data_IF_386321370704
#
_entry.id   IF_386321370704
#
_cell.length_a   1.000
_cell.length_b   1.000
_cell.length_c   1.000
_cell.angle_alpha   90.00
_cell.angle_beta   90.00
_cell.angle_gamma   90.00
#
_symmetry.space_group_name_H-M   'P 1'
#
loop_
_entity.id
_entity.type
_entity.pdbx_description
1 polymer ?
#
# COMPACT_ATOMS: atom_id res chain seq x y z
N UNK A 1 30.71 -9.48 -0.73
CA UNK A 1 30.19 -9.97 -1.92
C UNK A 1 28.97 -8.62 -2.35
N UNK A 2 28.80 -7.73 -3.53
CA UNK A 2 27.31 -7.00 -3.55
C UNK A 2 26.46 -7.67 -3.98
N UNK A 3 25.61 -8.11 -4.01
CA UNK A 3 24.42 -8.87 -3.97
C UNK A 3 23.44 -8.05 -4.79
N UNK A 4 23.39 -8.17 -6.48
CA UNK A 4 22.79 -7.46 -7.27
C UNK A 4 21.00 -7.81 -6.91
N UNK A 5 20.21 -6.60 -6.74
CA UNK A 5 18.65 -7.09 -6.63
C UNK A 5 17.94 -7.44 -7.68
N UNK A 6 16.61 -7.45 -7.73
CA UNK A 6 16.07 -7.53 -8.76
C UNK A 6 16.26 -6.50 -10.19
N UNK A 7 15.93 -6.97 -11.01
CA UNK A 7 16.49 -6.04 -12.36
C UNK A 7 15.17 -4.97 -12.24
N UNK A 8 15.13 -3.97 -12.60
CA UNK A 8 14.60 -2.95 -12.23
C UNK A 8 14.89 -2.20 -13.94
N UNK A 9 13.22 -1.81 -14.74
CA UNK A 9 14.24 -1.25 -15.75
C UNK A 9 14.26 0.66 -15.29
N UNK A 10 15.41 0.99 -15.60
CA UNK A 10 15.86 2.53 -15.55
C UNK A 10 16.24 2.51 -13.47
N UNK A 11 16.72 1.58 -13.33
CA UNK A 11 17.46 1.51 -11.63
C UNK A 11 18.58 0.00 -11.25
N UNK A 12 19.05 0.17 -10.19
CA UNK A 12 19.48 -0.96 -10.18
C UNK A 12 20.30 -0.68 -8.43
N UNK A 13 19.75 -1.89 -8.14
CA UNK A 13 19.86 -2.32 -6.78
C UNK A 13 20.72 -3.15 -6.22
N UNK A 14 21.66 -2.24 -5.20
CA UNK A 14 22.77 -3.21 -4.81
C UNK A 14 22.53 -2.91 -3.33
N UNK A 15 22.82 -4.32 -2.68
CA UNK A 15 23.13 -4.41 -1.24
C UNK A 15 24.10 -4.81 -0.80
N UNK A 16 24.93 -3.70 0.45
CA UNK A 16 26.41 -4.08 0.81
C UNK A 16 25.99 -4.69 1.67
N UNK A 17 27.26 -5.23 2.14
CA UNK A 17 27.55 -6.41 3.55
C UNK A 17 27.48 -5.42 4.28
N UNK A 18 26.95 -5.86 5.50
CA UNK A 18 27.41 -4.56 6.93
C UNK A 18 28.68 -4.87 7.39
N UNK A 19 29.23 -3.62 7.63
CA UNK A 19 30.30 -3.29 8.43
C UNK A 19 30.57 -4.15 9.77
N UNK A 20 32.08 -4.53 9.67
CA UNK A 20 32.44 -5.42 10.71
C UNK A 20 32.30 -5.15 12.10
N UNK A 21 31.56 -6.03 12.79
CA UNK A 21 30.89 -5.62 14.04
C UNK A 21 29.24 -4.86 14.21
N UNK A 22 28.83 -4.39 13.49
CA UNK A 22 27.38 -3.53 12.97
C UNK A 22 26.85 -4.01 12.11
N UNK A 23 25.28 -4.10 12.75
CA UNK A 23 24.18 -4.14 12.19
C UNK A 23 23.79 -3.03 10.85
N UNK A 24 24.77 -2.52 10.57
CA UNK A 24 24.53 -1.21 9.19
C UNK A 24 24.31 -1.99 8.10
N UNK A 25 23.17 -2.18 7.61
CA UNK A 25 23.10 -2.32 6.17
C UNK A 25 23.00 -1.09 5.24
N UNK A 26 24.14 -1.23 4.01
CA UNK A 26 24.01 0.43 2.83
C UNK A 26 23.18 -0.52 1.94
N UNK A 27 21.82 0.04 1.34
CA UNK A 27 21.52 -0.05 0.11
C UNK A 27 21.76 1.06 -0.41
N UNK A 28 22.17 0.80 -1.58
CA UNK A 28 22.52 1.64 -3.11
C UNK A 28 20.89 1.77 -3.87
N UNK A 29 20.85 2.58 -4.13
CA UNK A 29 19.90 2.83 -5.87
C UNK A 29 21.01 3.44 -6.45
N UNK A 30 20.61 2.89 -7.36
CA UNK A 30 21.06 4.04 -9.02
C UNK A 30 20.28 4.06 -10.09
N UNK A 31 19.81 4.95 -9.97
CA UNK A 31 18.86 5.71 -10.87
C UNK A 31 19.28 5.78 -12.29
N UNK A 32 19.12 5.17 -13.44
CA UNK A 32 19.54 5.77 -14.66
C UNK A 32 18.16 6.26 -15.41
N UNK A 33 18.32 7.70 -15.00
CA UNK A 33 17.67 8.42 -16.02
C UNK A 33 17.98 9.57 -16.77
N UNK A 34 18.22 9.98 -17.94
CA UNK A 34 18.29 11.03 -18.09
C UNK A 34 17.68 12.67 -17.79
N UNK A 35 16.24 12.41 -16.83
CA UNK A 35 15.94 13.66 -16.17
C UNK A 35 16.80 14.37 -15.40
N UNK A 36 17.66 13.37 -14.50
CA UNK A 36 18.74 13.69 -13.74
C UNK A 36 19.65 14.94 -14.17
N UNK A 37 20.10 15.15 -15.67
CA UNK A 37 21.11 16.19 -16.21
C UNK A 37 20.04 17.35 -16.24
N UNK A 38 19.04 17.44 -16.32
CA UNK A 38 18.02 18.78 -15.87
C UNK A 38 17.30 19.16 -14.20
N UNK A 39 17.01 18.32 -13.62
CA UNK A 39 16.46 18.69 -12.44
C UNK A 39 16.94 18.43 -11.52
N UNK A 40 18.72 17.60 -11.25
CA UNK A 40 19.41 17.73 -10.22
C UNK A 40 19.64 16.62 -9.43
N UNK A 41 19.99 15.71 -8.95
CA UNK A 41 19.86 14.46 -8.46
C UNK A 41 19.88 14.69 -6.90
N UNK A 42 20.12 15.88 -6.12
CA UNK A 42 19.45 16.06 -4.90
C UNK A 42 17.78 16.11 -4.86
N UNK A 43 17.28 16.64 -5.55
CA UNK A 43 15.71 17.15 -5.91
C UNK A 43 15.06 15.44 -6.05
N UNK A 44 15.63 14.98 -6.72
CA UNK A 44 15.01 13.90 -7.31
C UNK A 44 15.41 12.66 -6.43
N UNK A 45 16.39 12.84 -5.52
CA UNK A 45 16.46 11.69 -4.11
C UNK A 45 15.35 12.51 -2.90
N UNK A 46 15.60 13.86 -3.03
CA UNK A 46 14.32 14.33 -1.95
C UNK A 46 12.63 13.96 -2.12
N UNK A 47 12.46 13.63 -3.34
CA UNK A 47 11.15 13.26 -4.00
C UNK A 47 11.04 11.67 -3.83
N UNK A 48 12.10 10.96 -4.01
CA UNK A 48 12.36 9.50 -3.13
C UNK A 48 11.91 8.59 -2.22
N UNK A 49 12.83 10.12 -1.50
CA UNK A 49 12.65 9.52 -0.12
C UNK A 49 11.23 10.32 0.85
N UNK A 50 10.76 10.91 -0.23
CA UNK A 50 9.21 11.88 0.49
C UNK A 50 8.00 10.57 0.31
N UNK A 51 8.45 9.89 -1.34
CA UNK A 51 7.55 8.92 -1.60
C UNK A 51 8.07 7.64 -1.00
N UNK A 52 8.95 6.99 -0.58
CA UNK A 52 9.17 6.31 0.35
C UNK A 52 8.30 6.04 1.95
N UNK A 53 8.60 7.34 2.15
CA UNK A 53 8.10 7.30 3.33
C UNK A 53 6.24 7.75 3.34
N UNK A 54 6.06 8.49 2.36
CA UNK A 54 4.88 8.22 2.27
C UNK A 54 3.72 6.99 1.99
N UNK A 55 4.22 6.14 1.42
CA UNK A 55 3.57 4.40 1.06
C UNK A 55 3.97 3.54 1.88
N UNK A 56 4.83 3.86 2.63
CA UNK A 56 5.22 2.99 4.36
C UNK A 56 4.08 3.46 5.12
N UNK A 57 4.09 4.92 5.39
CA UNK A 57 3.07 5.14 6.38
C UNK A 57 1.31 4.90 6.86
N UNK A 58 1.54 5.41 5.02
CA UNK A 58 0.08 4.86 4.48
C UNK A 58 -0.34 3.22 4.82
N UNK A 59 0.40 2.28 4.35
CA UNK A 59 0.88 0.67 4.62
C UNK A 59 0.39 0.28 6.68
N UNK A 60 1.56 1.32 6.54
CA UNK A 60 1.41 1.47 8.41
C UNK A 60 0.15 1.97 9.06
N UNK A 61 -0.51 2.65 8.28
CA UNK A 61 -2.13 3.24 8.51
C UNK A 61 -1.52 4.73 9.68
N UNK A 62 -0.30 5.32 9.36
CA UNK A 62 0.45 6.42 10.11
C UNK A 62 0.07 7.69 8.83
N UNK A 63 -0.19 8.75 9.83
CA UNK A 63 -0.06 9.98 8.95
C UNK A 63 0.92 10.37 8.25
N UNK A 64 0.80 10.27 7.14
CA UNK A 64 2.10 11.63 6.30
C UNK A 64 1.26 12.58 5.78
N UNK A 65 1.70 13.75 5.42
CA UNK A 65 1.95 14.45 4.11
C UNK A 65 3.21 14.34 3.88
N UNK A 66 3.49 14.38 2.37
CA UNK A 66 4.57 14.54 1.79
C UNK A 66 4.88 15.82 1.44
N UNK A 67 6.25 16.34 1.38
CA UNK A 67 7.05 17.40 1.74
C UNK A 67 6.97 18.42 0.09
N UNK A 68 7.61 17.02 -0.38
CA UNK A 68 8.30 17.62 -2.10
C UNK A 68 7.32 18.18 -3.04
N UNK A 69 6.99 19.18 -3.94
CA UNK A 69 6.05 19.26 -4.60
C UNK A 69 5.64 18.29 -5.65
N UNK A 70 7.07 17.50 -6.16
CA UNK A 70 6.89 16.36 -6.98
C UNK A 70 5.43 15.05 -6.53
N UNK A 71 5.66 14.55 -5.51
CA UNK A 71 5.09 13.69 -4.28
C UNK A 71 3.33 14.26 -4.47
N UNK A 72 3.92 15.51 -4.25
CA UNK A 72 2.05 16.12 -3.86
C UNK A 72 1.56 16.46 -5.20
N UNK A 73 1.84 16.36 -6.03
CA UNK A 73 1.40 16.40 -7.35
C UNK A 73 0.97 15.03 -8.11
N UNK A 74 1.69 13.71 -7.18
CA UNK A 74 1.64 12.45 -7.83
C UNK A 74 0.54 12.23 -6.85
N UNK A 75 0.08 12.30 -6.04
CA UNK A 75 -1.08 12.15 -4.95
C UNK A 75 -2.06 12.68 -5.73
N UNK A 76 -2.30 14.31 -6.01
CA UNK A 76 -3.24 14.39 -6.83
C UNK A 76 -3.87 14.13 -7.88
N UNK A 77 -3.37 13.24 -8.91
CA UNK A 77 -3.67 13.07 -10.15
C UNK A 77 -4.89 11.74 -9.83
N UNK A 78 -5.66 12.15 -11.29
CA UNK A 78 -7.05 11.03 -11.22
C UNK A 78 -7.01 9.37 -11.36
N UNK A 79 -5.67 9.13 -10.85
CA UNK A 79 -5.38 7.81 -10.98
C UNK A 79 -4.22 7.51 -9.69
N UNK A 80 -5.30 6.68 -8.57
CA UNK A 80 -4.56 6.48 -6.87
C UNK A 80 -3.50 5.03 -6.88
N UNK A 81 -2.69 5.57 -7.72
CA UNK A 81 -1.56 4.16 -7.56
C UNK A 81 -1.19 3.96 -5.79
N UNK A 82 -1.11 4.66 -5.38
CA UNK A 82 -1.10 4.73 -3.46
C UNK A 82 -1.81 3.51 -3.22
N UNK A 83 -3.13 3.19 -3.00
CA UNK A 83 -3.69 2.14 -3.09
C UNK A 83 -3.37 0.74 -3.24
N UNK A 84 -2.53 0.74 -4.45
CA UNK A 84 -2.61 -0.61 -5.05
C UNK A 84 -1.22 -0.77 -4.66
N UNK A 85 -0.06 0.08 -4.25
CA UNK A 85 1.37 0.46 -3.62
C UNK A 85 1.15 -0.05 -2.10
N UNK A 86 0.04 0.45 -1.39
CA UNK A 86 -0.22 -0.10 0.16
C UNK A 86 -0.27 -1.52 0.26
N UNK A 87 -1.38 -2.84 -0.69
CA UNK A 87 -1.30 -3.87 -0.85
C UNK A 87 0.16 -4.60 -1.05
N UNK A 88 0.60 -4.33 -2.27
CA UNK A 88 1.72 -4.87 -2.69
C UNK A 88 2.79 -4.60 -1.86
N UNK A 89 3.36 -3.60 -0.64
CA UNK A 89 4.18 -3.95 0.57
C UNK A 89 3.54 -4.59 1.54
N UNK A 90 2.30 -4.70 1.76
CA UNK A 90 2.35 -5.70 3.46
C UNK A 90 3.14 -6.38 3.35
N UNK A 91 2.89 -7.70 2.37
CA UNK A 91 4.07 -8.85 2.56
C UNK A 91 5.31 -8.60 2.53
N UNK A 92 5.84 -7.42 1.79
CA UNK A 92 7.65 -7.42 1.85
C UNK A 92 7.80 -6.41 3.45
N UNK A 93 7.01 -5.68 3.75
CA UNK A 93 6.98 -5.14 5.22
C UNK A 93 6.92 -6.15 6.63
N UNK A 94 5.48 -6.77 6.24
CA UNK A 94 5.61 -8.03 7.55
C UNK A 94 6.89 -9.20 6.83
N UNK A 95 7.36 -9.05 6.03
CA UNK A 95 8.53 -10.38 5.89
C UNK A 95 9.77 -9.50 6.96
N UNK A 96 10.51 -8.00 6.82
CA UNK A 96 11.38 -7.44 7.08
C UNK A 96 10.99 -7.36 9.03
N UNK A 97 9.78 -7.51 9.15
CA UNK A 97 9.73 -7.57 10.71
C UNK A 97 10.00 -8.61 11.33
N UNK A 98 10.56 -9.49 10.52
CA UNK A 98 10.88 -10.99 10.93
C UNK A 98 11.47 -10.94 12.13
N UNK A 99 12.73 -10.04 12.80
CA UNK A 99 13.50 -10.07 13.53
C UNK A 99 13.00 -9.39 14.53
N UNK A 100 11.92 -8.72 14.63
CA UNK A 100 11.11 -7.40 15.58
C UNK A 100 9.83 -8.78 16.06
N UNK A 101 9.33 -10.08 14.90
CA UNK A 101 9.28 -10.85 15.81
C UNK A 101 8.96 -11.56 16.75
N UNK A 102 10.47 -11.73 16.38
CA UNK A 102 11.37 -13.13 17.36
C UNK A 102 11.33 -11.76 19.07
N UNK A 103 11.88 -10.85 18.59
CA UNK A 103 12.30 -9.80 20.02
C UNK A 103 11.65 -8.33 19.50
N UNK A 104 10.30 -8.09 20.18
CA UNK A 104 9.36 -7.05 20.67
C UNK A 104 10.16 -5.87 20.74
N UNK A 105 11.22 -6.05 21.75
CA UNK A 105 12.30 -4.37 22.14
C UNK A 105 12.66 -3.69 20.82
N UNK A 106 12.80 -5.03 19.71
CA UNK A 106 14.10 -4.59 18.44
C UNK A 106 12.95 -3.53 17.62
N UNK A 107 13.47 -2.57 17.22
CA UNK A 107 13.59 -1.40 15.83
C UNK A 107 14.54 -1.44 14.94
N UNK A 108 14.09 -1.09 13.69
CA UNK A 108 14.85 -1.05 12.78
C UNK A 108 14.65 0.11 11.50
N UNK A 109 15.61 0.71 12.17
CA UNK A 109 15.29 2.60 11.68
C UNK A 109 16.40 2.39 10.41
N UNK A 110 15.28 3.18 9.21
CA UNK A 110 15.74 3.62 7.69
C UNK A 110 15.86 4.77 7.58
N UNK A 111 17.65 5.42 7.25
CA UNK A 111 18.34 6.54 7.62
C UNK A 111 18.51 7.08 5.97
N UNK A 112 18.65 8.05 6.01
CA UNK A 112 19.49 8.60 4.42
C UNK A 112 20.50 9.00 4.75
N UNK A 113 21.74 8.68 3.84
CA UNK A 113 23.22 8.92 3.99
C UNK A 113 23.30 10.33 4.35
N UNK A 114 24.18 10.60 5.19
CA UNK A 114 24.86 11.93 5.92
C UNK A 114 23.37 12.83 6.75
N UNK A 115 22.20 12.42 6.89
CA UNK A 115 21.08 12.70 7.67
C UNK A 115 20.73 11.84 8.51
N UNK A 116 20.98 12.71 9.74
CA UNK A 116 20.18 11.42 10.80
C UNK A 116 18.96 11.85 11.23
N UNK A 117 17.79 11.98 10.38
CA UNK A 117 16.94 11.63 10.37
C UNK A 117 15.81 11.04 10.03
N UNK A 118 15.58 10.30 11.00
CA UNK A 118 14.93 8.91 10.39
C UNK A 118 13.89 8.75 9.55
N UNK A 119 13.84 8.04 8.64
CA UNK A 119 12.49 8.05 7.66
C UNK A 119 11.77 7.19 7.81
N UNK A 120 12.15 6.07 8.49
CA UNK A 120 11.00 5.53 8.88
C UNK A 120 11.86 4.64 10.20
N UNK A 121 10.95 4.44 11.11
CA UNK A 121 11.26 3.55 12.32
C UNK A 121 10.46 2.29 12.05
N UNK A 122 10.43 1.01 12.02
CA UNK A 122 10.11 -0.40 12.13
C UNK A 122 10.31 -0.69 13.61
N UNK A 123 8.75 -1.38 14.24
CA UNK A 123 8.96 -1.94 15.69
C UNK A 123 7.71 -2.40 15.45
N UNK A 124 7.47 -2.87 16.93
CA UNK A 124 6.44 -4.12 16.96
C UNK A 124 5.02 -3.06 16.86
N UNK A 125 5.00 -2.22 16.96
CA UNK A 125 3.68 -1.18 16.26
C UNK A 125 3.45 -1.02 15.14
N UNK A 126 4.72 -0.91 14.21
CA UNK A 126 4.28 -1.08 12.71
C UNK A 126 4.15 -2.78 12.40
N UNK A 127 4.72 -3.18 13.32
CA UNK A 127 4.48 -5.12 12.82
C UNK A 127 2.71 -5.29 12.56
N UNK A 128 2.29 -4.71 13.90
CA UNK A 128 0.70 -4.94 14.29
C UNK A 128 -0.13 -4.64 13.09
N UNK A 129 0.40 -3.23 12.28
CA UNK A 129 -0.27 -2.91 11.14
C UNK A 129 -0.39 -3.74 9.85
N UNK A 130 0.92 -4.19 9.65
CA UNK A 130 1.34 -5.33 8.55
C UNK A 130 0.53 -6.61 8.43
N UNK A 131 0.72 -7.05 9.85
CA UNK A 131 0.34 -8.67 10.77
C UNK A 131 -1.18 -8.49 10.13
N UNK A 132 -2.11 -8.55 9.02
CA UNK A 132 -2.71 -9.48 8.65
C UNK A 132 -3.99 -10.41 8.69
N UNK A 133 -5.01 -10.33 9.01
CA UNK A 133 -5.74 -11.85 9.44
C UNK A 133 -7.06 -11.83 8.07
N UNK A 134 -7.34 -12.87 8.01
CA UNK A 134 -8.54 -12.81 7.44
C UNK A 134 -10.08 -13.41 8.49
N UNK A 135 -10.76 -13.08 8.74
CA UNK A 135 -11.67 -13.05 9.53
C UNK A 135 -12.43 -14.13 8.95
N UNK A 136 -13.16 -15.48 9.65
CA UNK A 136 -14.09 -16.19 9.00
C UNK A 136 -15.27 -15.83 8.56
N UNK A 137 -16.02 -14.82 9.60
CA UNK A 137 -17.46 -14.48 9.55
C UNK A 137 -17.61 -13.90 7.83
N UNK A 138 -18.40 -14.03 7.43
CA UNK A 138 -18.94 -13.50 6.13
C UNK A 138 -20.33 -12.42 6.88
N UNK A 139 -19.80 -11.37 6.54
CA UNK A 139 -20.22 -9.61 7.26
C UNK A 139 -21.02 -9.18 5.66
N UNK A 140 -22.02 -8.26 5.56
CA UNK A 140 -22.90 -7.58 4.98
C UNK A 140 -22.33 -6.36 5.14
N UNK A 141 -21.54 -5.93 3.79
CA UNK A 141 -21.60 -4.39 3.95
C UNK A 141 -21.77 -3.75 2.67
N UNK A 142 -22.88 -2.38 2.98
CA UNK A 142 -23.36 -1.51 2.18
C UNK A 142 -22.48 -0.52 1.70
N UNK A 143 -23.03 0.54 0.43
CA UNK A 143 -22.33 1.56 -0.22
C UNK A 143 -21.84 1.37 -1.48
N UNK A 144 -21.03 2.01 -2.09
CA UNK A 144 -20.89 2.19 -3.48
C UNK A 144 -19.26 2.00 -4.12
N UNK A 145 -19.04 1.50 -5.25
CA UNK A 145 -18.25 1.27 -5.53
C UNK A 145 -17.27 2.66 -6.78
N UNK A 146 -15.94 2.76 -6.01
CA UNK A 146 -15.39 3.82 -6.65
C UNK A 146 -14.52 3.97 -7.33
N UNK A 147 -13.86 2.44 -7.83
CA UNK A 147 -13.31 1.94 -8.81
C UNK A 147 -13.52 0.40 -9.08
N UNK A 148 -12.78 0.20 -9.91
CA UNK A 148 -12.92 -0.89 -10.77
C UNK A 148 -12.07 -1.30 -11.26
N UNK A 149 -11.13 -2.50 -11.77
CA UNK A 149 -10.09 -2.80 -12.51
C UNK A 149 -10.48 -4.09 -12.99
N UNK A 150 -11.53 -4.22 -14.24
CA UNK A 150 -11.89 -5.67 -14.40
C UNK A 150 -11.31 -6.73 -15.10
N UNK A 151 -9.64 -6.71 -14.98
CA UNK A 151 -8.91 -7.52 -15.29
C UNK A 151 -8.17 -7.57 -14.18
N UNK A 152 -7.60 -6.89 -13.55
CA UNK A 152 -7.44 -7.73 -11.92
C UNK A 152 -8.48 -8.37 -10.64
N UNK A 153 -9.72 -8.05 -10.95
CA UNK A 153 -10.54 -8.08 -9.92
C UNK A 153 -10.74 -6.99 -8.62
N UNK A 154 -9.81 -6.14 -8.48
CA UNK A 154 -9.73 -5.54 -7.59
C UNK A 154 -10.24 -3.87 -7.30
N UNK A 155 -10.73 -3.54 -6.97
CA UNK A 155 -11.58 -2.35 -6.97
C UNK A 155 -11.22 -1.20 -5.61
N UNK A 156 -12.08 -0.68 -5.19
CA UNK A 156 -12.51 0.45 -4.00
C UNK A 156 -13.73 0.44 -3.94
N UNK A 157 -14.52 0.48 -2.54
CA UNK A 157 -15.65 0.14 -2.31
C UNK A 157 -15.63 1.26 -1.01
N UNK A 158 -16.65 2.20 -1.09
CA UNK A 158 -16.84 3.09 -0.14
C UNK A 158 -18.15 2.23 0.91
N UNK A 159 -17.32 2.53 1.82
CA UNK A 159 -18.12 1.68 3.11
C UNK A 159 -19.50 2.81 3.95
N UNK A 160 -20.17 2.42 4.11
CA UNK A 160 -21.41 3.54 4.57
C UNK A 160 -21.25 3.70 6.17
N UNK A 161 -20.96 2.41 6.51
CA UNK A 161 -20.84 1.95 7.97
C UNK A 161 -19.19 2.59 8.27
N UNK A 162 -18.20 2.63 7.88
CA UNK A 162 -16.74 2.64 8.44
C UNK A 162 -16.89 4.04 7.43
N UNK A 163 -17.92 4.64 6.63
CA UNK A 163 -17.84 5.96 6.33
C UNK A 163 -16.14 6.61 5.22
N UNK A 164 -15.45 5.52 4.66
CA UNK A 164 -14.45 5.52 4.49
C UNK A 164 -14.59 4.32 3.02
N UNK A 165 -13.39 4.52 2.12
CA UNK A 165 -13.03 3.39 0.70
C UNK A 165 -12.00 2.84 1.26
N UNK A 166 -12.81 1.36 1.12
CA UNK A 166 -11.69 0.15 1.35
C UNK A 166 -11.55 -0.66 0.10
N UNK A 167 -10.55 -0.96 -0.34
CA UNK A 167 -10.08 -1.65 -1.10
C UNK A 167 -11.14 -3.40 -1.05
N UNK A 168 -11.44 -3.52 -1.82
CA UNK A 168 -12.22 -5.21 -2.34
C UNK A 168 -11.43 -5.61 -3.45
N UNK A 169 -11.63 -6.98 -3.45
CA UNK A 169 -11.41 -8.50 -4.38
C UNK A 169 -12.30 -9.17 -4.93
N UNK A 170 -13.15 -9.33 -5.79
CA UNK A 170 -14.08 -10.16 -6.58
C UNK A 170 -12.78 -11.33 -6.91
N UNK A 171 -13.36 -12.74 -6.24
CA UNK A 171 -12.73 -13.75 -6.74
C UNK A 171 -13.04 -14.56 -8.25
N UNK A 172 -11.78 -14.23 -8.71
CA UNK A 172 -11.55 -14.64 -10.08
C UNK A 172 -12.17 -15.61 -10.82
N UNK A 173 -13.17 -16.55 -10.10
CA UNK A 173 -14.10 -17.22 -10.33
C UNK A 173 -15.04 -16.62 -10.79
N UNK A 174 -15.53 -15.66 -10.14
CA UNK A 174 -16.83 -14.97 -9.85
C UNK A 174 -17.62 -14.53 -11.59
N UNK A 175 -18.88 -15.18 -11.22
CA UNK A 175 -19.87 -14.85 -12.57
C UNK A 175 -19.88 -14.11 -12.76
N UNK A 176 -20.26 -13.38 -14.27
CA UNK A 176 -20.29 -12.54 -14.72
C UNK A 176 -21.32 -11.97 -14.37
N UNK A 177 -22.58 -11.97 -13.69
CA UNK A 177 -23.56 -11.80 -12.97
C UNK A 177 -23.06 -10.54 -11.61
N UNK A 178 -22.00 -11.27 -11.15
CA UNK A 178 -21.23 -10.12 -9.73
C UNK A 178 -20.48 -9.02 -10.61
N UNK A 179 -19.72 -9.37 -11.69
CA UNK A 179 -18.85 -8.66 -11.91
C UNK A 179 -19.81 -7.50 -12.93
N UNK A 180 -20.76 -7.62 -13.29
CA UNK A 180 -21.75 -6.39 -13.92
C UNK A 180 -22.47 -5.87 -12.69
N UNK A 181 -22.65 -6.24 -11.43
CA UNK A 181 -23.04 -5.69 -11.02
C UNK A 181 -22.46 -4.37 -9.71
N UNK A 182 -21.10 -4.96 -10.04
CA UNK A 182 -20.24 -4.07 -9.31
C UNK A 182 -19.32 -2.89 -10.38
N UNK A 183 -19.56 -2.93 -11.91
CA UNK A 183 -19.91 -2.11 -13.06
C UNK A 183 -20.61 -1.36 -13.00
N UNK A 184 -22.11 -2.10 -12.52
CA UNK A 184 -23.73 -0.76 -12.63
C UNK A 184 -23.36 -0.10 -11.44
N UNK A 185 -22.56 -0.47 -10.30
CA UNK A 185 -22.27 0.49 -9.18
C UNK A 185 -21.76 1.61 -9.22
N UNK A 186 -20.58 1.16 -9.88
CA UNK A 186 -19.55 1.96 -10.22
C UNK A 186 -19.74 2.88 -11.29
N UNK A 187 -20.87 3.14 -11.99
CA UNK A 187 -21.22 3.82 -13.04
C UNK A 187 -22.37 4.44 -12.33
N UNK A 188 -23.43 4.10 -11.56
CA UNK A 188 -24.33 5.14 -10.91
C UNK A 188 -23.63 5.58 -9.34
N UNK A 189 -22.38 5.61 -9.08
CA UNK A 189 -22.39 6.13 -7.98
C UNK A 189 -21.41 7.61 -8.38
N UNK A 190 -21.87 7.74 -9.68
CA UNK A 190 -21.76 9.57 -9.99
C UNK A 190 -23.22 10.62 -9.67
N UNK A 191 -24.28 9.62 -9.54
CA UNK A 191 -24.90 10.33 -9.09
C UNK A 191 -25.15 10.35 -7.73
N UNK A 192 -24.93 11.41 -6.46
CA UNK A 192 -25.82 11.29 -5.22
C UNK A 192 -26.56 10.20 -4.89
N UNK A 193 -26.31 9.48 -3.95
CA UNK A 193 -27.25 8.07 -3.45
C UNK A 193 -27.59 7.52 -3.98
N UNK A 194 -27.41 7.21 -5.53
CA UNK A 194 -27.40 6.06 -6.64
C UNK A 194 -26.77 4.93 -6.44
N UNK A 195 -26.27 3.24 -7.27
CA UNK A 195 -25.59 3.04 -7.42
C UNK A 195 -24.64 2.22 -5.48
N UNK A 196 -25.57 2.06 -4.61
CA UNK A 196 -25.55 1.35 -3.69
C UNK A 196 -25.75 -0.32 -3.97
N UNK A 197 -25.06 -0.69 -3.36
CA UNK A 197 -24.91 -2.42 -3.64
C UNK A 197 -24.76 -2.68 -1.93
N UNK A 198 -25.19 -4.27 -1.76
CA UNK A 198 -24.79 -5.13 -1.06
C UNK A 198 -23.93 -6.32 -1.07
N UNK A 199 -23.07 -6.16 -0.40
CA UNK A 199 -21.75 -7.19 -0.91
C UNK A 199 -21.39 -7.78 0.44
N UNK A 200 -21.39 -9.12 0.20
CA UNK A 200 -21.42 -10.84 1.53
C UNK A 200 -19.50 -10.53 1.59
N UNK A 201 -19.36 -10.13 2.65
CA UNK A 201 -17.72 -10.53 2.34
C UNK A 201 -17.00 -10.89 3.64
N UNK A 202 -15.68 -11.47 3.74
CA UNK A 202 -15.05 -11.71 4.59
C UNK A 202 -13.86 -10.48 4.86
N UNK A 203 -13.89 -9.93 5.80
CA UNK A 203 -12.90 -9.00 6.32
C UNK A 203 -11.84 -9.44 6.61
N UNK A 204 -10.19 -8.77 5.48
CA UNK A 204 -9.21 -8.66 6.46
C UNK A 204 -9.26 -7.83 7.42
N UNK A 205 -8.43 -7.69 8.54
CA UNK A 205 -8.17 -7.11 9.16
C UNK A 205 -6.51 -6.90 9.54
N UNK A 206 -6.09 -5.91 9.98
CA UNK A 206 -5.06 -5.79 10.73
C UNK A 206 -4.21 -6.32 12.13
N UNK A 207 -4.03 -6.82 12.95
CA UNK A 207 -3.89 -6.98 14.39
C UNK A 207 -4.13 -5.64 15.14
N UNK A 208 -4.44 -4.95 14.83
CA UNK A 208 -4.95 -3.56 14.96
C UNK A 208 -6.55 -3.33 15.09
N UNK A 209 -7.12 -4.20 14.58
CA UNK A 209 -8.70 -4.47 14.49
C UNK A 209 -8.66 -3.23 13.19
N UNK A 210 -8.05 -2.81 12.40
CA UNK A 210 -8.25 -1.79 10.91
C UNK A 210 -8.95 -2.82 9.69
N UNK A 211 -10.04 -2.34 9.21
CA UNK A 211 -10.35 -3.48 7.92
C UNK A 211 -9.33 -2.89 6.51
N UNK A 212 -8.56 -3.45 6.20
CA UNK A 212 -7.76 -3.30 5.62
C UNK A 212 -8.73 -3.84 3.62
N UNK A 213 -9.16 -4.77 3.67
CA UNK A 213 -9.91 -5.32 2.55
C UNK A 213 -10.84 -6.12 2.80
N UNK A 214 -11.81 -6.00 1.70
CA UNK A 214 -13.05 -6.89 1.62
C UNK A 214 -12.92 -7.97 0.74
N UNK A 215 -12.90 -9.42 1.31
CA UNK A 215 -12.89 -10.80 0.17
C UNK A 215 -14.45 -11.10 -0.22
N UNK A 216 -14.84 -9.91 -1.42
CA UNK A 216 -16.12 -10.57 -1.82
C UNK A 216 -16.89 -12.16 -2.10
N UNK A 217 -17.60 -11.89 -1.67
CA UNK A 217 -18.19 -13.77 -1.84
C UNK A 217 -19.88 -13.35 -2.22
N UNK A 218 -20.32 -12.39 -2.17
CA UNK A 218 -21.68 -12.17 -3.35
C UNK A 218 -21.73 -11.09 -3.12
N UNK A 219 -22.61 -10.62 -4.30
CA UNK A 219 -22.58 -9.09 -4.47
C UNK A 219 -24.40 -9.28 -4.85
N UNK A 220 -24.83 -8.07 -4.28
CA UNK A 220 -26.69 -7.95 -4.30
C UNK A 220 -26.91 -6.54 -4.97
N UNK A 221 -27.84 -6.33 -5.55
CA UNK A 221 -28.32 -4.62 -5.91
C UNK A 221 -29.37 -4.79 -4.30
N UNK A 222 -28.92 -3.22 -4.32
CA UNK A 222 -30.58 -2.71 -3.35
C UNK A 222 -31.49 -1.49 -4.43
#
# INVERSE_FOLDING_TARGET
>A
MRKQGNKINGAKLFINPSRKGSFEELLTIIIENNALVGIGASVVGAAFYDLLKLTWSKTFNQDYEPTTPTVKRLIDRKEPFIGEMEEALEIPLEQAHRPIRQHRDMSIIITRPRDPYQIIKLDNDTLQSVSIRTENEVVQVVGNVTRYNIISGIGRFYDDDEEKTISFKIPDDAGSSQRRRITWSLHNAQTDGEGKIRLEVKKIVSARGVTRRYLVQKVHRI
#
